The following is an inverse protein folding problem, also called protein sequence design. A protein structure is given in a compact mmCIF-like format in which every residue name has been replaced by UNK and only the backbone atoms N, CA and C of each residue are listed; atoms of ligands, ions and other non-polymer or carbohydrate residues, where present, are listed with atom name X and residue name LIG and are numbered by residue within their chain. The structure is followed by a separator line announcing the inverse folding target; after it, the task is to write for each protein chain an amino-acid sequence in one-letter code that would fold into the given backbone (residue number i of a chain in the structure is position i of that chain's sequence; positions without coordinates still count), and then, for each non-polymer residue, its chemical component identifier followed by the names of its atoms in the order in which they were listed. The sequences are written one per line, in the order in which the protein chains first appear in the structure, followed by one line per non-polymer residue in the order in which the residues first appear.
data_IF_520750561579
#
_entry.id   IF_520750561579
#
_cell.length_a   1.000
_cell.length_b   1.000
_cell.length_c   1.000
_cell.angle_alpha   90.00
_cell.angle_beta   90.00
_cell.angle_gamma   90.00
#
_symmetry.space_group_name_H-M   'P 1'
#
loop_
_entity.id
_entity.type
_entity.pdbx_description
1 polymer ?
#
# COMPACT_ATOMS: atom_id res chain seq x y z
N UNK A 1 1.58 -10.85 -4.19
CA UNK A 1 0.29 -10.64 -3.61
C UNK A 1 -1.07 -11.78 -4.09
N UNK A 2 -1.14 -11.27 -5.08
CA UNK A 2 -2.97 -11.19 -5.44
C UNK A 2 -2.86 -12.70 -6.02
N UNK A 3 -1.86 -13.70 -5.51
CA UNK A 3 -2.14 -15.07 -6.11
C UNK A 3 -3.15 -15.80 -4.70
N UNK A 4 -2.80 -15.22 -3.24
CA UNK A 4 -2.54 -15.98 -1.88
C UNK A 4 -3.21 -14.36 -1.37
N UNK A 5 -4.00 -14.32 -1.62
CA UNK A 5 -4.83 -12.67 -0.99
C UNK A 5 -5.29 -12.18 -1.89
N UNK A 6 -7.16 -11.80 -1.06
CA UNK A 6 -8.47 -10.70 -1.79
C UNK A 6 -8.62 -9.64 -0.49
N UNK A 7 -9.14 -8.94 -1.51
CA UNK A 7 -9.61 -7.55 -1.04
C UNK A 7 -8.88 -6.45 -2.23
N UNK A 8 -9.26 -5.38 -1.75
CA UNK A 8 -8.67 -4.19 -2.45
C UNK A 8 -7.89 -3.04 -1.97
N UNK A 9 -8.07 -2.17 -1.16
CA UNK A 9 -6.47 -1.40 -0.85
C UNK A 9 -6.13 -2.06 0.45
N UNK A 10 -6.52 -2.88 1.53
CA UNK A 10 -5.90 -3.57 2.33
C UNK A 10 -6.05 -5.38 1.93
N UNK A 11 -5.50 -6.12 2.03
CA UNK A 11 -5.66 -7.81 1.92
C UNK A 11 -5.53 -8.75 3.13
N UNK A 12 -6.37 -9.16 2.71
CA UNK A 12 -6.13 -10.97 3.76
C UNK A 12 -6.25 -11.75 3.01
N UNK A 13 -5.17 -12.87 3.54
CA UNK A 13 -4.83 -13.83 3.31
C UNK A 13 -5.73 -14.88 2.67
N UNK A 14 -5.79 -15.88 1.48
CA UNK A 14 -7.38 -16.71 1.53
C UNK A 14 -6.39 -18.21 1.28
N UNK A 15 -6.94 -19.28 2.15
CA UNK A 15 -6.29 -20.62 2.07
C UNK A 15 -6.22 -20.81 0.48
N UNK A 16 -5.14 -21.82 0.26
CA UNK A 16 -5.19 -22.45 -1.33
C UNK A 16 -4.71 -23.75 -0.92
N UNK A 17 -5.79 -24.81 -1.91
CA UNK A 17 -5.43 -25.90 -1.51
C UNK A 17 -4.17 -26.57 -1.65
N UNK A 18 -3.38 -26.17 -2.27
CA UNK A 18 -1.89 -26.21 -2.94
C UNK A 18 -1.11 -25.65 -1.81
N UNK A 19 -1.89 -25.33 -0.66
CA UNK A 19 -0.81 -24.87 0.26
C UNK A 19 -1.30 -25.30 1.88
N UNK A 20 -0.32 -25.97 2.68
CA UNK A 20 0.03 -26.68 3.81
C UNK A 20 0.10 -25.67 4.75
N UNK A 21 0.28 -26.12 5.95
CA UNK A 21 0.87 -25.10 7.27
C UNK A 21 2.10 -24.96 6.80
N UNK A 22 3.24 -25.81 6.52
CA UNK A 22 4.55 -25.50 5.87
C UNK A 22 4.62 -24.70 5.55
N UNK A 23 4.19 -24.00 4.12
CA UNK A 23 3.79 -23.02 3.45
C UNK A 23 3.52 -21.60 4.16
N UNK A 24 2.86 -21.62 4.52
CA UNK A 24 2.38 -21.01 5.38
C UNK A 24 2.86 -20.25 6.41
N UNK A 25 3.63 -21.60 7.42
CA UNK A 25 5.14 -21.32 8.30
C UNK A 25 5.89 -20.73 7.60
N UNK A 26 6.73 -21.11 6.15
CA UNK A 26 7.34 -20.23 5.43
C UNK A 26 7.06 -18.59 5.39
N UNK A 27 6.26 -18.72 4.88
CA UNK A 27 5.72 -16.91 4.73
C UNK A 27 6.20 -16.48 6.30
N UNK A 28 5.35 -16.82 6.75
CA UNK A 28 5.70 -15.97 8.85
C UNK A 28 6.99 -15.51 8.60
N UNK A 29 7.85 -16.95 8.75
CA UNK A 29 9.77 -16.58 8.33
C UNK A 29 10.09 -15.74 7.80
N UNK A 30 9.03 -15.35 6.25
CA UNK A 30 9.83 -14.58 5.71
C UNK A 30 9.51 -13.03 6.19
N UNK A 31 8.64 -12.78 6.81
CA UNK A 31 8.01 -11.67 7.22
C UNK A 31 8.59 -11.11 8.61
N UNK A 32 8.67 -12.31 9.40
CA UNK A 32 9.60 -12.25 10.71
C UNK A 32 11.33 -11.87 10.49
N UNK A 33 11.80 -12.62 8.84
CA UNK A 33 13.24 -11.86 8.92
C UNK A 33 13.12 -10.44 7.99
N UNK A 34 11.64 -10.29 7.24
CA UNK A 34 11.99 -9.09 6.46
C UNK A 34 11.86 -7.74 7.87
N UNK A 35 11.19 -7.93 8.78
CA UNK A 35 11.07 -7.34 9.51
C UNK A 35 12.45 -7.49 10.96
N UNK A 36 13.27 -8.30 10.60
CA UNK A 36 14.52 -8.31 11.57
C UNK A 36 15.80 -7.60 11.12
N UNK A 37 16.24 -7.78 9.45
CA UNK A 37 16.58 -7.19 8.53
C UNK A 37 16.61 -5.71 7.63
N UNK A 38 15.54 -5.52 7.92
CA UNK A 38 15.46 -4.44 6.85
C UNK A 38 14.15 -3.46 7.35
N UNK A 39 13.74 -3.63 8.70
CA UNK A 39 12.44 -2.92 9.26
C UNK A 39 11.17 -2.73 8.01
N UNK A 40 11.37 -4.41 7.46
CA UNK A 40 10.22 -4.49 6.40
C UNK A 40 8.77 -5.02 7.28
N UNK A 41 7.58 -4.79 7.11
CA UNK A 41 6.72 -5.18 7.21
C UNK A 41 5.91 -5.47 6.20
N UNK A 42 5.33 -6.22 5.30
CA UNK A 42 3.60 -6.14 4.48
C UNK A 42 2.47 -5.35 4.86
N UNK A 43 2.47 -4.30 4.67
CA UNK A 43 1.60 -3.18 5.56
C UNK A 43 0.54 -3.16 4.22
N UNK A 44 0.60 -3.96 2.79
CA UNK A 44 -0.99 -3.48 2.26
C UNK A 44 -1.29 -5.05 2.84
N UNK A 45 -1.19 -6.32 3.72
CA UNK A 45 -1.95 -6.74 4.55
C UNK A 45 -2.68 -6.00 5.50
N UNK A 46 -4.09 -6.28 5.76
CA UNK A 46 -4.92 -5.72 6.76
C UNK A 46 -4.12 -5.25 8.49
N UNK A 47 -3.77 -5.02 8.66
CA UNK A 47 -3.67 -4.36 10.33
C UNK A 47 -4.39 -5.75 11.44
N UNK A 48 -5.60 -5.78 11.06
CA UNK A 48 -6.47 -6.98 11.78
C UNK A 48 -5.96 -8.24 11.74
N UNK A 49 -5.36 -8.83 10.32
CA UNK A 49 -4.46 -9.79 10.33
C UNK A 49 -2.83 -10.08 10.92
N UNK A 50 -2.50 -8.75 10.80
CA UNK A 50 -1.06 -8.83 11.47
C UNK A 50 -1.24 -8.95 13.02
N UNK A 51 -2.33 -8.05 13.34
CA UNK A 51 -2.61 -8.47 15.11
C UNK A 51 -3.21 -9.44 15.71
N UNK A 52 -3.64 -10.44 14.82
CA UNK A 52 -4.30 -11.19 14.72
C UNK A 52 -3.19 -12.25 14.93
N UNK A 53 -2.33 -12.41 14.05
CA UNK A 53 -1.40 -13.59 14.04
C UNK A 53 0.01 -13.36 15.08
N UNK A 54 0.13 -11.53 15.44
CA UNK A 54 1.51 -11.43 16.40
C UNK A 54 0.73 -11.51 17.88
N UNK A 55 -0.32 -10.93 18.22
CA UNK A 55 -0.70 -10.92 19.52
C UNK A 55 -2.07 -11.78 20.10
N UNK A 56 -2.89 -12.85 18.84
CA UNK A 56 -3.65 -13.69 19.08
C UNK A 56 -5.75 -13.16 18.91
N UNK A 57 -5.20 -11.93 18.74
CA UNK A 57 -6.05 -10.83 19.11
C UNK A 57 -6.19 -9.00 18.07
N UNK A 58 -7.12 -8.88 17.91
CA UNK A 58 -7.25 -7.55 16.90
C UNK A 58 -7.66 -6.26 18.17
N UNK A 59 -6.92 -4.98 17.97
CA UNK A 59 -7.37 -4.15 18.71
C UNK A 59 -8.38 -2.41 17.33
N UNK A 60 -7.38 -3.09 16.37
CA UNK A 60 -7.82 -2.12 15.31
C UNK A 60 -9.44 -2.30 14.81
N UNK A 61 -9.70 -0.82 14.45
CA UNK A 61 -11.30 -1.11 14.01
C UNK A 61 -11.58 -2.09 12.78
N UNK A 62 -12.17 -2.88 12.99
CA UNK A 62 -13.04 -4.27 12.26
C UNK A 62 -13.98 -2.91 11.10
N UNK A 63 -14.42 -2.31 11.31
CA UNK A 63 -15.21 -1.55 9.96
C UNK A 63 -14.70 -0.57 8.92
N UNK A 64 -13.54 -0.03 10.09
CA UNK A 64 -12.57 0.78 8.74
C UNK A 64 -11.59 -0.26 7.95
N UNK A 65 -11.09 -1.41 8.32
CA UNK A 65 -10.48 -1.91 7.85
C UNK A 65 -11.26 -2.89 6.50
N UNK A 66 -12.52 -3.66 7.17
CA UNK A 66 -13.43 -3.86 5.83
C UNK A 66 -13.67 -2.78 4.97
N UNK A 67 -14.04 -1.43 5.20
CA UNK A 67 -14.36 -0.64 4.13
C UNK A 67 -13.10 -0.78 3.72
N UNK A 68 -11.73 -0.97 3.77
CA UNK A 68 -10.40 -0.81 3.34
C UNK A 68 -10.16 -2.04 2.15
N UNK A 69 -11.22 -3.24 2.71
CA UNK A 69 -11.01 -4.53 2.32
C UNK A 69 -11.85 -4.45 1.01
N UNK A 70 -13.04 -4.16 1.22
CA UNK A 70 -14.18 -4.59 -0.36
C UNK A 70 -13.50 -3.27 -1.35
N UNK A 71 -14.50 -3.57 -2.12
CA UNK A 71 -14.65 -2.36 -3.36
C UNK A 71 -14.72 -1.30 -3.18
N UNK A 72 -14.40 0.02 -3.78
CA UNK A 72 -14.67 1.14 -3.60
C UNK A 72 -16.27 1.42 -4.30
N UNK A 73 -16.74 0.78 -4.61
CA UNK A 73 -18.20 0.45 -5.05
C UNK A 73 -19.48 0.43 -3.53
N UNK A 74 -18.55 -1.01 -3.21
CA UNK A 74 -19.57 -1.08 -1.75
C UNK A 74 -19.33 -0.82 -0.69
N UNK A 75 -17.78 0.20 -0.53
CA UNK A 75 -17.46 1.02 0.39
C UNK A 75 -18.13 2.10 0.19
N UNK A 76 -18.34 3.06 -1.07
CA UNK A 76 -19.44 3.81 -1.12
C UNK A 76 -20.85 3.89 -0.80
N UNK A 77 -21.35 2.79 -0.91
CA UNK A 77 -22.68 2.37 -0.62
C UNK A 77 -22.71 2.02 1.29
N UNK A 78 -21.85 0.88 1.46
CA UNK A 78 -21.74 1.05 2.78
C UNK A 78 -21.57 2.06 3.80
N UNK A 79 -20.67 2.95 3.21
CA UNK A 79 -20.49 4.09 4.40
C UNK A 79 -21.87 5.20 4.08
N UNK A 80 -22.41 5.02 2.94
CA UNK A 80 -23.87 5.40 2.97
C UNK A 80 -24.51 5.17 3.67
N UNK A 81 -24.67 4.06 3.72
CA UNK A 81 -25.86 3.23 4.67
C UNK A 81 -25.86 2.98 5.97
N UNK A 82 -24.46 3.20 6.25
CA UNK A 82 -24.31 3.64 7.77
C UNK A 82 -24.58 4.43 8.50
N UNK A 83 -24.80 5.63 7.41
CA UNK A 83 -24.72 6.67 7.92
C UNK A 83 -26.55 7.11 7.76
N UNK A 84 -26.91 7.19 6.67
CA UNK A 84 -28.13 7.49 5.95
C UNK A 84 -28.61 6.22 5.68
N UNK A 85 -29.06 5.19 6.28
CA UNK A 85 -29.36 3.77 5.72
C UNK A 85 -30.87 4.41 4.68
N UNK A 86 -31.94 5.58 4.46
CA UNK A 86 -32.43 5.39 3.92
C UNK A 86 -32.66 6.30 2.64
N UNK A 87 -31.44 6.90 2.69
CA UNK A 87 -30.47 7.12 1.33
C UNK A 87 -30.00 6.73 0.19
N UNK A 88 -30.02 5.25 0.58
CA UNK A 88 -29.70 3.94 -0.24
C UNK A 88 -30.56 3.67 -0.54
N UNK A 89 -30.16 3.07 -2.47
CA UNK A 89 -31.34 1.66 -2.94
C UNK A 89 -31.46 0.54 -2.52
N UNK A 90 -32.35 -0.01 -1.91
CA UNK A 90 -32.22 -1.22 -0.76
C UNK A 90 -31.96 -2.39 -1.97
N UNK A 91 -32.51 -2.10 -3.10
CA UNK A 91 -31.91 -3.73 -3.83
C UNK A 91 -31.14 -3.87 -4.40
N UNK A 92 -30.31 -2.37 -4.74
CA UNK A 92 -28.23 -2.12 -4.62
C UNK A 92 -27.77 -2.94 -2.87
N UNK A 93 -27.89 -2.25 -2.44
CA UNK A 93 -27.56 -2.99 -0.83
C UNK A 93 -27.97 -4.28 -0.89
N UNK A 94 -29.16 -4.56 -1.27
CA UNK A 94 -29.05 -6.09 -1.00
C UNK A 94 -28.36 -7.49 -1.94
N UNK A 95 -28.12 -6.54 -3.22
CA UNK A 95 -27.13 -7.44 -4.39
C UNK A 95 -25.79 -7.16 -4.03
N UNK A 96 -25.52 -5.55 -3.24
CA UNK A 96 -24.06 -5.76 -2.77
C UNK A 96 -23.86 -6.93 -1.28
N UNK A 97 -24.90 -6.50 -0.47
CA UNK A 97 -24.75 -7.94 0.38
C UNK A 97 -24.56 -9.28 0.00
N UNK A 98 -25.48 -9.55 -0.86
CA UNK A 98 -25.23 -11.00 -1.59
C UNK A 98 -23.68 -11.08 -2.14
N UNK A 99 -23.08 -10.28 -2.60
CA UNK A 99 -21.79 -10.49 -2.95
C UNK A 99 -20.96 -11.50 -1.85
N UNK A 100 -21.32 -10.73 -0.87
CA UNK A 100 -20.84 -11.23 0.79
C UNK A 100 -21.42 -12.19 1.40
N UNK A 101 -22.09 -13.10 0.63
CA UNK A 101 -23.41 -14.29 1.51
C UNK A 101 -24.01 -14.16 2.34
N UNK A 102 -24.50 -12.75 2.41
CA UNK A 102 -25.31 -12.47 3.40
C UNK A 102 -26.88 -12.87 2.22
N UNK A 103 -27.75 -13.08 3.93
CA UNK A 103 -28.76 -13.56 3.18
C UNK A 103 -29.60 -13.19 4.77
N UNK A 104 -29.35 -12.29 5.28
CA UNK A 104 -30.58 -12.02 6.35
C UNK A 104 -31.29 -10.76 5.59
N UNK A 105 -32.16 -10.39 6.26
CA UNK A 105 -32.64 -9.52 6.18
C UNK A 105 -32.44 -8.22 6.78
N UNK A 106 -32.33 -7.29 5.96
CA UNK A 106 -31.32 -5.68 6.68
C UNK A 106 -32.35 -5.00 6.46
N UNK A 107 -31.94 -4.30 7.72
CA UNK A 107 -32.71 -2.85 8.32
C UNK A 107 -32.12 -1.70 8.68
N UNK A 108 -32.61 -0.79 8.83
CA UNK A 108 -31.52 0.65 9.45
C UNK A 108 -30.96 0.13 10.87
N UNK A 109 -31.54 -0.53 11.48
CA UNK A 109 -30.82 -1.30 13.12
C UNK A 109 -30.19 -2.18 12.98
N UNK A 110 -29.95 -3.07 11.72
CA UNK A 110 -29.23 -4.19 11.64
C UNK A 110 -28.42 -4.33 11.01
N UNK A 111 -27.95 -2.84 9.97
CA UNK A 111 -27.03 -2.96 9.01
C UNK A 111 -25.46 -2.98 9.62
N UNK A 112 -25.56 -1.91 10.10
CA UNK A 112 -24.30 -2.09 11.39
C UNK A 112 -23.43 -3.30 12.11
N UNK A 113 -24.79 -4.09 12.06
CA UNK A 113 -24.12 -6.26 13.06
C UNK A 113 -24.12 -6.29 11.82
N UNK A 114 -24.66 -6.54 10.68
CA UNK A 114 -24.76 -7.30 9.72
C UNK A 114 -23.39 -7.33 8.95
N UNK A 115 -22.75 -5.76 8.77
CA UNK A 115 -21.37 -5.48 8.42
C UNK A 115 -20.63 -5.64 9.20
N UNK A 116 -20.35 -6.00 10.47
CA UNK A 116 -19.45 -6.17 11.23
C UNK A 116 -19.01 -7.92 11.28
N UNK A 117 -20.65 -8.15 11.04
CA UNK A 117 -20.61 -10.13 11.02
C UNK A 117 -19.93 -10.72 9.80
N UNK A 118 -20.53 -10.19 9.01
CA UNK A 118 -19.48 -10.22 7.16
C UNK A 118 -17.98 -9.42 7.54
N UNK A 119 -17.45 -8.78 7.78
CA UNK A 119 -16.06 -8.29 8.07
C UNK A 119 -15.83 -9.24 9.35
N UNK A 120 -16.06 -9.74 10.26
CA UNK A 120 -15.43 -10.76 10.72
C UNK A 120 -15.68 -11.99 10.55
N UNK A 121 -16.50 -12.61 9.50
CA UNK A 121 -16.28 -13.97 8.97
C UNK A 121 -15.11 -13.89 7.87
N UNK A 122 -14.96 -12.72 6.99
CA UNK A 122 -13.91 -12.72 5.95
C UNK A 122 -12.78 -12.25 6.40
N UNK A 123 -12.54 -11.30 7.06
CA UNK A 123 -11.20 -10.42 7.04
C UNK A 123 -10.34 -11.55 8.37
N UNK A 124 -11.01 -12.20 9.12
CA UNK A 124 -10.79 -13.10 10.66
C UNK A 124 -11.00 -14.39 10.56
N UNK A 125 -12.28 -15.21 10.14
CA UNK A 125 -13.06 -16.36 10.91
C UNK A 125 -12.10 -16.91 9.35
N UNK A 126 -12.16 -16.19 8.03
CA UNK A 126 -11.86 -17.38 6.56
C UNK A 126 -10.33 -17.52 6.71
N UNK A 127 -9.72 -16.28 7.48
CA UNK A 127 -7.93 -16.62 7.30
C UNK A 127 -7.74 -17.35 8.15
N UNK A 128 -7.93 -17.82 9.57
CA UNK A 128 -7.99 -18.33 10.84
C UNK A 128 -7.26 -19.19 10.36
N UNK A 129 -7.04 -19.97 9.96
CA UNK A 129 -5.86 -21.28 9.44
C UNK A 129 -4.34 -20.27 9.64
N UNK A 130 -4.51 -19.54 8.70
CA UNK A 130 -3.21 -19.23 7.87
C UNK A 130 -2.51 -18.15 8.95
N UNK A 131 -3.25 -17.47 9.73
CA UNK A 131 -3.09 -16.66 10.85
C UNK A 131 -2.54 -17.55 12.09
N UNK A 132 -2.93 -18.69 12.51
CA UNK A 132 -2.84 -19.72 13.71
C UNK A 132 -1.21 -19.88 13.06
N UNK A 133 -1.14 -20.68 11.56
CA UNK A 133 -0.09 -20.96 11.45
C UNK A 133 1.20 -19.96 11.54
N UNK A 134 1.02 -18.32 11.38
CA UNK A 134 1.93 -17.51 11.40
C UNK A 134 1.78 -17.27 12.95
N UNK A 135 1.24 -17.06 13.91
CA UNK A 135 1.60 -17.14 15.06
C UNK A 135 2.34 -18.00 15.94
N UNK A 136 2.41 -18.86 15.14
CA UNK A 136 3.63 -19.57 15.73
C UNK A 136 5.01 -19.34 15.48
N UNK A 137 5.19 -18.27 15.05
CA UNK A 137 6.16 -17.40 14.33
C UNK A 137 6.64 -15.57 14.74
N UNK A 138 5.53 -15.28 14.41
CA UNK A 138 4.94 -13.62 14.73
C UNK A 138 4.47 -13.58 16.00
N UNK A 139 3.95 -14.52 17.31
CA UNK A 139 4.03 -14.13 18.28
C UNK A 139 4.75 -13.15 19.75
N UNK A 140 6.21 -14.12 18.99
CA UNK A 140 7.29 -13.28 19.77
C UNK A 140 7.40 -11.50 19.08
N UNK A 141 7.18 -11.64 17.92
CA UNK A 141 7.14 -9.92 17.61
C UNK A 141 6.33 -9.37 18.05
N UNK A 142 5.27 -10.02 18.85
CA UNK A 142 4.08 -9.24 19.53
C UNK A 142 4.58 -9.31 21.13
N UNK A 143 5.10 -9.37 21.28
CA UNK A 143 5.88 -9.48 22.49
C UNK A 143 7.23 -8.58 22.77
N UNK A 144 7.63 -7.90 21.86
CA UNK A 144 8.40 -6.88 21.37
C UNK A 144 7.94 -5.49 21.30
N UNK A 145 7.06 -6.04 20.49
CA UNK A 145 6.21 -4.21 19.54
C UNK A 145 4.63 -4.60 19.81
N UNK A 146 4.27 -3.76 20.48
CA UNK A 146 3.02 -2.96 21.02
C UNK A 146 2.00 -2.87 20.17
N UNK A 147 0.75 -2.66 19.81
CA UNK A 147 -0.33 -2.22 19.33
C UNK A 147 -0.04 -0.82 18.70
N UNK A 148 0.12 -0.29 19.72
CA UNK A 148 0.71 1.60 18.87
C UNK A 148 1.43 1.69 17.86
N UNK A 149 2.62 0.90 18.49
CA UNK A 149 3.84 0.68 17.78
C UNK A 149 3.57 -0.27 16.16
N UNK A 150 2.65 -1.10 15.99
CA UNK A 150 2.56 -1.99 15.03
C UNK A 150 1.63 -0.36 14.13
N UNK A 151 0.39 -0.16 14.67
CA UNK A 151 0.10 1.24 13.91
C UNK A 151 0.60 2.43 13.45
N UNK A 152 1.71 2.64 13.80
CA UNK A 152 2.80 3.38 13.88
C UNK A 152 3.60 3.48 12.40
N UNK A 153 3.93 2.10 12.43
CA UNK A 153 4.91 1.23 11.28
C UNK A 153 4.21 1.88 10.38
N UNK A 154 2.75 1.21 10.31
CA UNK A 154 1.76 0.74 9.26
C UNK A 154 1.85 2.41 8.63
N UNK A 155 1.28 2.98 9.38
CA UNK A 155 1.44 4.86 9.38
C UNK A 155 2.76 5.08 8.69
N UNK A 156 3.87 5.26 8.68
CA UNK A 156 5.00 5.53 8.74
C UNK A 156 5.50 4.86 7.35
N UNK A 157 5.33 3.38 7.42
CA UNK A 157 5.78 2.93 5.86
C UNK A 157 4.49 3.29 4.61
N UNK A 158 3.72 3.63 5.03
CA UNK A 158 2.36 4.12 3.42
C UNK A 158 3.22 5.39 3.08
N UNK A 159 3.03 5.21 1.61
CA UNK A 159 4.12 6.25 1.29
C UNK A 159 2.55 7.47 1.02
N UNK A 160 3.05 8.89 0.99
CA UNK A 160 1.82 9.68 0.74
C UNK A 160 2.82 10.87 -0.01
N UNK A 161 2.16 11.49 -0.82
CA UNK A 161 2.89 12.88 -1.77
C UNK A 161 3.26 13.45 -1.08
N UNK A 162 3.32 13.69 0.13
CA UNK A 162 3.52 14.96 0.88
C UNK A 162 5.18 13.96 1.97
N UNK A 163 4.91 12.43 1.84
CA UNK A 163 6.37 12.56 2.80
C UNK A 163 7.60 11.92 1.59
N UNK A 164 6.98 11.06 0.26
CA UNK A 164 7.48 11.01 -0.85
C UNK A 164 8.26 12.77 -1.42
N UNK A 165 7.55 14.02 -1.26
CA UNK A 165 8.05 14.87 -1.82
C UNK A 165 9.31 15.50 -0.83
N UNK A 166 9.43 15.16 0.61
CA UNK A 166 10.10 15.60 1.58
C UNK A 166 11.59 14.31 1.31
N UNK A 167 11.03 13.32 0.76
CA UNK A 167 12.59 12.92 0.56
C UNK A 167 12.86 12.69 -0.77
N UNK A 168 12.62 13.45 -1.38
CA UNK A 168 13.70 14.61 -2.76
C UNK A 168 14.67 15.65 -1.96
N UNK A 169 15.69 15.16 -1.96
CA UNK A 169 17.17 16.03 -1.62
C UNK A 169 17.91 16.21 -3.44
N UNK A 170 17.88 17.63 -2.98
CA UNK A 170 18.65 18.34 -3.98
C UNK A 170 19.98 18.85 -3.85
N UNK A 171 20.60 19.45 -4.60
CA UNK A 171 22.14 19.89 -4.33
C UNK A 171 21.93 21.43 -3.91
N UNK A 172 22.38 21.89 -2.95
CA UNK A 172 22.52 23.64 -3.08
C UNK A 172 22.65 24.56 -3.70
N UNK A 173 23.25 24.20 -4.87
CA UNK A 173 23.83 24.83 -5.63
C UNK A 173 23.17 24.41 -6.86
N UNK A 174 21.83 25.37 -7.69
CA UNK A 174 20.90 24.69 -8.64
C UNK A 174 20.77 25.92 -9.59
N UNK A 175 21.05 25.50 -10.70
CA UNK A 175 20.91 26.71 -12.12
C UNK A 175 20.28 26.81 -12.13
N UNK A 176 19.06 28.13 -12.91
CA UNK A 176 18.07 28.30 -13.02
C UNK A 176 17.30 27.18 -13.79
N UNK A 177 17.78 26.55 -14.74
CA UNK A 177 17.31 25.50 -15.70
C UNK A 177 16.73 24.06 -14.21
N UNK A 178 17.97 24.11 -13.71
CA UNK A 178 17.77 22.59 -12.41
C UNK A 178 16.50 22.99 -11.88
N UNK A 179 16.46 24.25 -11.57
CA UNK A 179 15.71 24.65 -10.36
C UNK A 179 14.18 24.40 -10.92
N UNK A 180 13.95 25.14 -11.98
CA UNK A 180 12.81 24.93 -13.06
C UNK A 180 11.84 23.45 -13.13
N UNK A 181 13.49 22.38 -13.65
CA UNK A 181 13.13 20.98 -13.42
C UNK A 181 12.77 20.06 -12.24
N UNK A 182 13.48 21.10 -11.02
CA UNK A 182 13.15 20.56 -9.54
C UNK A 182 11.49 21.20 -9.35
N UNK A 183 11.05 22.20 -9.29
CA UNK A 183 10.09 22.67 -9.64
C UNK A 183 9.00 21.75 -10.36
N UNK A 184 8.90 21.36 -11.40
CA UNK A 184 8.32 20.08 -12.11
C UNK A 184 8.15 18.66 -11.48
N UNK A 185 9.65 18.26 -10.87
CA UNK A 185 9.67 16.96 -10.30
C UNK A 185 8.32 16.94 -9.37
N UNK A 186 8.67 18.26 -8.11
CA UNK A 186 8.01 18.29 -6.98
C UNK A 186 6.39 18.47 -7.23
N UNK A 187 6.16 19.35 -8.61
CA UNK A 187 4.70 19.32 -8.75
C UNK A 187 4.21 17.72 -8.87
N UNK A 188 4.97 16.97 -10.01
CA UNK A 188 4.33 16.16 -10.27
C UNK A 188 4.42 15.35 -9.17
N UNK A 189 5.17 15.17 -8.19
CA UNK A 189 5.06 13.93 -7.22
C UNK A 189 3.88 14.06 -6.21
N UNK A 190 3.45 15.45 -5.87
CA UNK A 190 2.19 16.45 -5.47
C UNK A 190 1.23 16.24 -5.94
N UNK A 191 0.92 15.59 -7.73
CA UNK A 191 0.03 15.73 -8.03
C UNK A 191 -0.16 13.80 -8.42
N UNK A 192 0.39 13.08 -8.30
CA UNK A 192 0.35 11.48 -8.45
C UNK A 192 -0.76 10.93 -7.02
N UNK A 193 -1.95 10.08 -8.11
CA UNK A 193 -2.90 9.42 -7.29
C UNK A 193 -1.78 8.27 -6.69
N UNK A 194 -2.30 7.15 -5.53
CA UNK A 194 -1.82 6.40 -5.25
C UNK A 194 -1.06 5.61 -5.71
N UNK A 195 -1.59 4.75 -6.97
CA UNK A 195 -1.46 3.70 -7.84
C UNK A 195 0.51 4.56 -8.42
N UNK A 196 0.24 5.87 -8.91
CA UNK A 196 1.17 6.53 -9.49
C UNK A 196 2.29 6.67 -8.50
N UNK A 197 2.14 7.06 -7.39
CA UNK A 197 3.03 7.30 -6.43
C UNK A 197 3.84 5.92 -5.88
N UNK A 198 3.61 4.98 -5.41
CA UNK A 198 3.84 3.34 -5.24
C UNK A 198 4.86 3.07 -6.37
N UNK A 199 4.41 2.98 -7.69
CA UNK A 199 5.21 2.89 -9.11
C UNK A 199 6.20 4.31 -8.81
N UNK A 200 6.42 5.52 -8.43
CA UNK A 200 7.50 6.41 -8.53
C UNK A 200 8.43 6.28 -7.48
N UNK A 201 8.05 5.36 -6.30
CA UNK A 201 8.65 5.29 -5.24
C UNK A 201 9.61 4.01 -5.63
N UNK A 202 8.69 2.85 -6.02
CA UNK A 202 9.68 1.95 -6.82
C UNK A 202 10.41 2.14 -7.88
N UNK A 203 10.04 2.74 -8.51
CA UNK A 203 11.29 3.35 -9.77
C UNK A 203 12.24 3.90 -8.77
N UNK A 204 12.23 4.98 -7.80
CA UNK A 204 13.13 5.52 -7.13
C UNK A 204 14.63 4.41 -6.37
N UNK A 205 13.70 3.55 -5.39
CA UNK A 205 13.90 2.96 -4.31
C UNK A 205 13.59 1.55 -4.77
N UNK A 206 13.49 1.08 -5.43
CA UNK A 206 13.37 -0.40 -5.57
C UNK A 206 12.06 -1.26 -5.02
N UNK A 207 11.67 -0.23 -3.95
CA UNK A 207 10.21 -0.46 -2.99
C UNK A 207 9.46 0.45 -3.19
N UNK A 208 8.02 0.00 -3.43
CA UNK A 208 6.93 0.55 -3.02
C UNK A 208 6.58 1.42 -1.79
N UNK A 209 6.84 1.02 -0.79
CA UNK A 209 7.28 1.11 0.84
C UNK A 209 8.12 2.22 1.00
N UNK A 210 7.81 3.31 2.15
CA UNK A 210 8.66 4.14 3.16
C UNK A 210 9.68 3.20 3.88
N UNK A 211 10.67 2.55 4.12
CA UNK A 211 12.06 1.75 4.64
C UNK A 211 12.42 2.68 5.96
N UNK A 212 12.10 2.12 7.27
CA UNK A 212 12.86 3.30 8.43
C UNK A 212 14.33 3.26 7.66
N UNK A 213 14.97 4.21 8.00
CA UNK A 213 16.11 4.70 7.34
C UNK A 213 16.40 4.73 6.16
N UNK A 214 15.75 4.90 5.33
CA UNK A 214 15.77 5.01 3.60
C UNK A 214 14.17 5.83 3.41
N UNK A 215 14.97 7.17 4.09
CA UNK A 215 14.20 8.09 3.91
C UNK A 215 14.05 9.65 2.98
N UNK A 216 15.29 9.05 2.00
CA UNK A 216 16.09 9.72 0.96
C UNK A 216 16.84 9.41 -0.52
N UNK A 217 15.99 10.44 -1.30
CA UNK A 217 15.93 9.99 -2.86
C UNK A 217 16.99 11.18 -3.24
N UNK A 218 17.95 10.82 -3.70
CA UNK A 218 19.13 12.01 -4.11
C UNK A 218 18.65 12.64 -5.63
N UNK A 219 18.25 13.64 -5.85
CA UNK A 219 18.06 13.71 -7.32
C UNK A 219 19.30 14.56 -7.46
N UNK A 220 19.82 14.01 -8.89
CA UNK A 220 21.01 14.79 -9.63
C UNK A 220 20.54 15.15 -11.25
N UNK A 221 20.88 16.38 -10.99
CA UNK A 221 20.22 16.65 -13.04
C UNK A 221 21.67 16.35 -13.64
N UNK A 222 21.04 16.17 -14.91
CA UNK A 222 22.29 15.45 -15.96
C UNK A 222 21.84 16.21 -17.56
N UNK A 223 22.73 15.64 -18.24
CA UNK A 223 22.42 16.39 -19.61
C UNK A 223 22.30 14.85 -20.47
N UNK A 224 21.32 15.35 -20.63
CA UNK A 224 20.64 14.46 -21.70
C UNK A 224 19.43 14.80 -22.32
N UNK A 225 20.13 14.27 -24.16
CA UNK A 225 19.51 14.78 -25.55
C UNK A 225 18.91 14.13 -26.28
N UNK A 226 17.66 14.53 -27.24
CA UNK A 226 17.42 13.78 -28.13
C UNK A 226 17.02 12.35 -27.90
N UNK A 227 16.78 11.63 -28.11
CA UNK A 227 16.39 10.03 -27.93
C UNK A 227 16.83 9.30 -27.14
N UNK A 228 18.42 9.90 -26.22
CA UNK A 228 18.66 9.76 -24.62
C UNK A 228 17.43 10.15 -23.69
N UNK A 229 17.10 11.10 -23.79
CA UNK A 229 16.37 11.74 -22.41
C UNK A 229 15.38 11.32 -22.00
N UNK A 230 15.77 11.15 -20.76
CA UNK A 230 14.65 10.30 -19.87
C UNK A 230 15.26 10.09 -18.01
N UNK A 231 14.25 10.35 -16.97
CA UNK A 231 14.58 9.92 -16.07
C UNK A 231 14.79 8.82 -16.34
N UNK A 232 16.30 8.62 -14.87
CA UNK A 232 16.80 7.36 -14.84
C UNK A 232 16.98 7.25 -13.35
N UNK A 233 16.69 5.54 -12.79
CA UNK A 233 17.17 5.59 -11.70
C UNK A 233 18.54 4.53 -11.27
N UNK A 234 18.47 5.04 -9.78
CA UNK A 234 19.79 3.99 -9.24
C UNK A 234 19.24 3.72 -8.18
N UNK A 235 18.49 2.25 -8.13
CA UNK A 235 17.46 1.67 -7.05
C UNK A 235 18.42 1.73 -5.26
N UNK A 236 19.61 1.09 -6.05
CA UNK A 236 20.33 0.52 -5.09
C UNK A 236 20.72 1.95 -3.60
N UNK A 237 21.24 2.80 -4.61
CA UNK A 237 21.85 4.17 -4.26
C UNK A 237 20.82 4.79 -4.28
N UNK A 238 19.08 5.22 -4.37
CA UNK A 238 18.44 5.88 -4.28
C UNK A 238 18.67 7.43 -4.82
N UNK A 239 19.00 7.05 -5.83
CA UNK A 239 19.54 8.28 -6.58
C UNK A 239 18.67 8.40 -8.08
N UNK A 240 18.18 9.68 -7.88
CA UNK A 240 17.18 9.64 -9.66
C UNK A 240 17.93 10.80 -9.84
N UNK A 241 18.73 10.28 -11.79
CA UNK A 241 19.00 11.30 -12.44
C UNK A 241 18.13 11.82 -13.68
N UNK A 242 17.98 13.43 -13.26
CA UNK A 242 16.83 13.87 -14.33
C UNK A 242 17.02 15.03 -15.07
N UNK A 243 17.23 14.75 -16.30
CA UNK A 243 17.24 15.55 -17.75
C UNK A 243 17.34 17.22 -17.11
N UNK A 244 18.01 17.71 -17.17
CA UNK A 244 17.52 19.51 -16.51
C UNK A 244 17.25 20.39 -18.26
N UNK A 245 16.93 19.76 -19.25
CA UNK A 245 16.37 20.71 -20.07
C UNK A 245 15.08 20.05 -20.72
N UNK A 246 14.21 20.11 -19.76
CA UNK A 246 12.79 19.95 -19.74
C UNK A 246 12.14 21.35 -20.10
N UNK A 247 11.26 21.62 -21.36
CA UNK A 247 11.00 22.54 -21.67
C UNK A 247 9.38 23.32 -20.87
N UNK A 248 9.09 22.24 -20.40
CA UNK A 248 7.64 22.64 -19.92
C UNK A 248 6.93 21.42 -18.44
N UNK A 249 6.43 21.92 -17.71
CA UNK A 249 5.53 20.96 -17.22
C UNK A 249 5.36 19.60 -17.74
N UNK A 250 4.24 20.02 -19.03
CA UNK A 250 3.42 19.24 -19.92
C UNK A 250 4.63 18.08 -20.54
N UNK A 251 5.42 18.13 -20.88
CA UNK A 251 6.17 17.13 -21.48
C UNK A 251 6.56 16.69 -20.10
N UNK A 252 7.72 17.46 -19.45
CA UNK A 252 8.07 16.19 -17.93
C UNK A 252 7.01 15.68 -17.70
N UNK A 253 6.03 15.66 -16.95
CA UNK A 253 4.77 14.77 -16.58
C UNK A 253 4.52 13.66 -17.83
N UNK A 254 4.26 13.65 -19.33
CA UNK A 254 4.30 12.69 -20.20
C UNK A 254 5.68 11.91 -20.31
N UNK A 255 6.62 12.43 -19.97
CA UNK A 255 7.84 11.78 -19.91
C UNK A 255 7.76 10.55 -18.98
N UNK A 256 7.93 11.44 -17.77
CA UNK A 256 7.62 10.43 -16.55
C UNK A 256 6.54 9.43 -16.15
N UNK A 257 5.50 9.68 -16.89
CA UNK A 257 4.06 9.32 -16.96
C UNK A 257 4.54 7.61 -17.69
N UNK A 258 4.91 8.23 -19.33
CA UNK A 258 4.91 6.87 -19.63
C UNK A 258 6.26 5.91 -19.23
N UNK A 259 7.25 6.16 -18.33
CA UNK A 259 8.44 5.35 -17.58
C UNK A 259 7.57 4.45 -16.71
N UNK A 260 6.65 5.18 -16.28
CA UNK A 260 6.14 4.39 -14.61
C UNK A 260 4.92 3.56 -15.65
N UNK A 261 4.65 3.40 -16.30
CA UNK A 261 3.60 2.72 -16.97
C UNK A 261 4.21 1.79 -18.06
N UNK A 262 5.57 1.80 -18.20
CA UNK A 262 6.24 0.40 -19.25
C UNK A 262 6.51 -0.74 -17.88
N UNK A 263 6.35 -0.26 -16.74
CA UNK A 263 6.82 -1.85 -16.11
C UNK A 263 7.72 -2.32 -16.00
N UNK A 264 8.56 -2.19 -17.22
CA UNK A 264 9.95 -2.74 -17.64
C UNK A 264 10.79 -1.51 -17.54
N UNK A 265 11.96 -1.18 -16.13
CA UNK A 265 12.82 -0.28 -15.86
C UNK A 265 13.69 -0.87 -16.02
N UNK A 266 14.74 -0.30 -16.74
CA UNK A 266 16.05 -0.75 -16.75
C UNK A 266 16.74 -0.23 -15.86
N UNK A 267 16.71 -1.32 -14.71
CA UNK A 267 17.88 -0.90 -13.13
C UNK A 267 18.95 -1.40 -13.11
N UNK A 268 19.88 -0.76 -13.70
CA UNK A 268 21.31 -0.28 -13.35
C UNK A 268 21.60 -1.11 -12.33
N UNK A 269 22.27 -2.17 -11.99
CA UNK A 269 23.08 -2.65 -11.01
C UNK A 269 24.37 -2.80 -10.88
N UNK A 270 24.25 -1.42 -10.64
CA UNK A 270 26.72 -0.64 -10.09
C UNK A 270 27.21 -1.79 -9.00
#
# INVERSE_FOLDING_TARGET
MDNCCIGNSQKVPTIRHDFQEEQWLSIGRIIFKGWQIANYLPIGLSIIVMENAMYGKFKSDLMENFLCFITEEDKTLFSTALKDYESVDNDELIEALENHSCRSAVTKESITRILLEIAHKEMVQECNFITDAWAKILSQLGQSLSYENLTEIYSKMEPSNRKVTKMLHFSDNLSNLEREVMNHLQRYVRELDKVLLKKFLRFCTGSDLILDGKDTITVEFVVLDGFGRRPIAHTCGRVLRIPRNYENFTIFRSEFNNILNTSVWVMDIV
#
